data_IF_737855959588
#
_entry.id   IF_737855959588
#
_cell.length_a   1.000
_cell.length_b   1.000
_cell.length_c   1.000
_cell.angle_alpha   90.00
_cell.angle_beta   90.00
_cell.angle_gamma   90.00
#
_symmetry.space_group_name_H-M   'P 1'
#
loop_
_entity.id
_entity.type
_entity.pdbx_description
1 polymer ?
#
# COMPACT_ATOMS: atom_id res chain seq x y z
N UNK A 1 17.33 11.13 -21.67
CA UNK A 1 16.60 10.99 -20.12
C UNK A 1 16.26 10.01 -19.77
N UNK A 2 15.43 9.09 -20.14
CA UNK A 2 15.55 7.60 -19.73
C UNK A 2 16.96 7.03 -18.83
N UNK A 3 17.87 6.57 -20.25
CA UNK A 3 19.04 6.44 -19.72
C UNK A 3 19.61 7.18 -18.37
N UNK A 4 19.96 8.55 -18.15
CA UNK A 4 20.36 9.53 -17.42
C UNK A 4 19.34 8.50 -15.51
N UNK A 5 18.70 8.52 -15.84
CA UNK A 5 17.36 7.59 -14.76
C UNK A 5 18.43 6.55 -13.98
N UNK A 6 19.26 5.80 -15.29
CA UNK A 6 19.57 4.52 -14.80
C UNK A 6 21.16 4.99 -14.19
N UNK A 7 21.30 5.86 -14.93
CA UNK A 7 23.21 5.78 -14.45
C UNK A 7 23.53 6.37 -12.97
N UNK A 8 22.09 7.30 -12.47
CA UNK A 8 22.23 7.91 -11.35
C UNK A 8 21.24 7.59 -10.25
N UNK A 9 20.19 6.05 -10.57
CA UNK A 9 19.59 5.63 -9.19
C UNK A 9 20.03 5.07 -8.18
N UNK A 10 21.53 4.19 -8.35
CA UNK A 10 22.07 3.81 -7.43
C UNK A 10 22.42 4.58 -5.89
N UNK A 11 22.43 5.72 -6.23
CA UNK A 11 22.40 6.81 -5.12
C UNK A 11 21.02 7.56 -4.60
N UNK A 12 20.09 7.19 -5.36
CA UNK A 12 19.07 7.77 -4.97
C UNK A 12 17.74 7.17 -3.93
N UNK A 13 18.20 8.53 -2.69
CA UNK A 13 18.00 7.86 -1.04
C UNK A 13 16.24 8.00 -1.19
N UNK A 14 15.97 9.03 -1.85
CA UNK A 14 14.03 9.09 -2.69
C UNK A 14 13.62 9.17 -3.89
N UNK A 15 12.90 8.69 -4.16
CA UNK A 15 12.10 8.72 -5.61
C UNK A 15 10.95 9.43 -5.53
N UNK A 16 11.04 10.80 -5.50
CA UNK A 16 9.43 11.70 -6.37
C UNK A 16 9.25 11.42 -7.83
N UNK A 17 7.98 10.59 -8.15
CA UNK A 17 7.97 11.09 -9.26
C UNK A 17 6.27 11.04 -10.14
N UNK A 18 5.65 11.56 -10.62
CA UNK A 18 4.58 12.00 -11.50
C UNK A 18 4.91 10.82 -13.01
N UNK A 19 3.27 9.81 -12.78
CA UNK A 19 4.09 8.82 -13.74
C UNK A 19 2.99 8.84 -15.01
N UNK A 20 3.33 9.33 -16.03
CA UNK A 20 2.30 8.54 -17.02
C UNK A 20 2.31 7.16 -17.01
N UNK A 21 1.38 6.42 -17.01
CA UNK A 21 1.29 5.10 -16.77
C UNK A 21 1.65 4.31 -18.03
N UNK A 22 1.35 4.71 -19.08
CA UNK A 22 2.02 3.89 -20.42
C UNK A 22 3.49 3.81 -20.26
N UNK A 23 4.51 5.08 -19.50
CA UNK A 23 5.80 4.49 -19.23
C UNK A 23 6.52 4.04 -18.14
N UNK A 24 5.52 3.37 -17.39
CA UNK A 24 5.77 2.25 -16.32
C UNK A 24 6.68 1.38 -17.10
N UNK A 25 6.49 0.19 -17.74
CA UNK A 25 6.91 -1.11 -18.27
C UNK A 25 8.18 -0.12 -18.38
N UNK A 26 8.88 0.90 -19.05
CA UNK A 26 9.97 1.32 -19.45
C UNK A 26 10.60 1.37 -18.31
N UNK A 27 10.29 2.36 -17.54
CA UNK A 27 10.54 2.30 -15.76
C UNK A 27 10.81 1.62 -14.91
N UNK A 28 10.40 0.33 -15.65
CA UNK A 28 10.13 -1.06 -14.55
C UNK A 28 11.60 -1.64 -15.01
N UNK A 29 11.56 -1.84 -16.27
CA UNK A 29 13.21 -2.58 -16.54
C UNK A 29 14.20 -1.56 -16.28
N UNK A 30 13.97 -0.51 -16.64
CA UNK A 30 15.42 0.52 -16.57
C UNK A 30 15.50 0.67 -14.89
N UNK A 31 14.93 0.91 -13.93
CA UNK A 31 15.19 0.36 -12.23
C UNK A 31 15.33 -0.76 -12.01
N UNK A 32 14.97 -1.97 -12.60
CA UNK A 32 15.06 -3.00 -11.90
C UNK A 32 16.24 -3.87 -11.23
N UNK A 33 16.58 -3.91 -9.43
CA UNK A 33 17.60 -4.07 -9.62
C UNK A 33 18.83 -2.52 -9.14
N UNK A 34 18.34 -1.74 -9.51
CA UNK A 34 19.36 -0.26 -9.54
C UNK A 34 18.63 0.21 -8.53
N UNK A 35 18.05 -0.10 -7.40
CA UNK A 35 17.64 1.06 -6.19
C UNK A 35 18.24 0.29 -5.35
N UNK A 36 19.54 0.28 -4.83
CA UNK A 36 20.61 -0.22 -3.58
C UNK A 36 20.02 0.87 -2.94
N UNK A 37 19.86 2.08 -2.71
CA UNK A 37 20.33 3.30 -1.59
C UNK A 37 18.77 3.47 -1.54
N UNK A 38 17.80 3.26 -2.41
CA UNK A 38 16.13 4.18 -2.24
C UNK A 38 15.79 3.66 -0.68
N UNK A 39 15.23 4.95 -0.24
CA UNK A 39 14.73 4.49 1.38
C UNK A 39 13.50 4.94 0.99
N UNK A 40 12.72 6.06 0.19
CA UNK A 40 11.50 6.72 0.33
C UNK A 40 11.52 6.53 -1.29
N UNK A 41 10.08 6.42 -1.61
CA UNK A 41 9.56 6.60 -2.92
C UNK A 41 7.86 6.83 -2.71
N UNK A 42 7.71 7.96 -3.96
CA UNK A 42 6.49 8.98 -4.11
C UNK A 42 5.99 8.65 -5.82
N UNK A 43 5.16 7.91 -5.90
CA UNK A 43 4.80 7.55 -7.04
C UNK A 43 3.41 7.96 -7.27
N UNK A 44 3.11 8.73 -8.09
CA UNK A 44 1.64 9.01 -8.61
C UNK A 44 1.55 9.22 -10.53
N UNK A 45 0.44 8.08 -10.61
CA UNK A 45 -0.05 8.17 -12.17
C UNK A 45 -0.80 8.92 -12.32
N UNK A 46 -0.97 9.74 -13.70
CA UNK A 46 -1.40 10.52 -14.28
C UNK A 46 -3.16 10.23 -14.78
N UNK A 47 -2.83 8.93 -14.96
CA UNK A 47 -3.92 8.33 -16.18
C UNK A 47 -4.27 6.93 -16.15
N UNK A 48 -4.51 6.80 -14.33
CA UNK A 48 -4.93 5.46 -14.15
C UNK A 48 -5.75 4.55 -14.67
N UNK A 49 -6.56 4.52 -15.62
CA UNK A 49 -7.14 4.03 -16.42
C UNK A 49 -7.00 3.53 -17.39
N UNK A 50 -5.75 3.51 -17.72
CA UNK A 50 -4.75 3.00 -19.16
C UNK A 50 -4.47 1.40 -18.71
N UNK A 51 -5.31 0.81 -19.65
CA UNK A 51 -4.54 -0.99 -19.64
C UNK A 51 -3.08 -0.85 -20.03
N UNK A 52 -2.18 -1.29 -18.81
CA UNK A 52 -1.17 -1.77 -19.61
C UNK A 52 -0.72 -3.19 -19.63
N UNK A 53 0.40 -3.39 -20.42
CA UNK A 53 0.42 -4.96 -21.48
C UNK A 53 1.28 -5.46 -19.86
N UNK A 54 1.87 -4.82 -18.70
CA UNK A 54 2.20 -5.75 -17.83
C UNK A 54 1.43 -6.10 -16.69
N UNK A 55 1.36 -7.35 -15.77
CA UNK A 55 0.33 -7.55 -14.82
C UNK A 55 1.09 -6.56 -13.84
N UNK A 56 2.16 -6.43 -13.55
CA UNK A 56 2.82 -5.87 -12.29
C UNK A 56 3.96 -4.71 -12.65
N UNK A 57 4.60 -4.09 -11.76
CA UNK A 57 5.30 -3.13 -11.77
C UNK A 57 6.74 -3.80 -10.59
N UNK A 58 7.82 -4.56 -10.73
CA UNK A 58 8.66 -4.99 -10.08
C UNK A 58 9.93 -4.48 -9.94
N UNK A 59 10.26 -3.02 -10.16
CA UNK A 59 11.82 -2.50 -9.94
C UNK A 59 11.93 -2.08 -8.65
N UNK A 60 10.93 -2.13 -7.51
CA UNK A 60 11.08 -1.65 -6.24
C UNK A 60 11.43 -2.89 -5.67
N UNK A 61 10.63 -3.99 -5.65
CA UNK A 61 10.97 -5.16 -5.14
C UNK A 61 12.22 -5.92 -4.82
N UNK A 62 13.09 -5.41 -5.75
CA UNK A 62 14.56 -5.31 -4.92
C UNK A 62 15.36 -4.20 -4.19
N UNK A 63 14.29 -3.18 -3.74
CA UNK A 63 15.18 -2.54 -3.13
C UNK A 63 15.84 -2.43 -1.51
N UNK A 64 16.83 -2.80 -1.21
CA UNK A 64 17.14 -3.33 0.04
C UNK A 64 16.68 -2.61 1.02
N UNK A 65 17.29 -0.93 0.88
CA UNK A 65 16.75 0.09 1.76
C UNK A 65 15.59 0.58 2.25
N UNK A 66 14.59 0.26 1.36
CA UNK A 66 13.34 0.81 1.03
C UNK A 66 12.28 0.39 2.00
N UNK A 67 11.97 1.36 3.25
CA UNK A 67 11.17 1.65 4.04
C UNK A 67 10.21 2.56 4.01
N UNK A 68 9.74 3.07 3.02
CA UNK A 68 8.29 4.31 3.04
C UNK A 68 7.77 4.22 1.50
N UNK A 69 7.25 3.61 0.97
CA UNK A 69 6.24 3.62 0.31
C UNK A 69 5.22 4.55 -0.19
N UNK A 70 4.78 5.36 -1.02
CA UNK A 70 3.85 5.70 -1.27
C UNK A 70 3.41 5.87 -2.95
N UNK A 71 2.42 5.62 -3.28
CA UNK A 71 1.59 5.21 -4.54
C UNK A 71 0.42 5.35 -4.89
N UNK A 72 0.08 5.88 -5.02
CA UNK A 72 -1.50 6.90 -5.67
C UNK A 72 -1.52 6.57 -7.12
N UNK A 73 -2.49 6.24 -6.83
CA UNK A 73 -4.04 5.68 -8.70
C UNK A 73 -2.90 4.38 -8.86
N UNK A 74 -2.60 3.31 -8.72
CA UNK A 74 -1.52 3.11 -9.62
C UNK A 74 -2.43 1.96 -10.34
N UNK A 75 -2.23 2.01 -12.05
CA UNK A 75 -3.14 1.03 -12.87
C UNK A 75 -3.54 -0.40 -12.68
N UNK A 76 -1.52 -0.94 -11.87
CA UNK A 76 -1.42 -2.23 -11.80
C UNK A 76 -1.07 -2.25 -10.52
N UNK A 77 -0.81 -3.76 -10.20
CA UNK A 77 0.00 -3.96 -8.88
C UNK A 77 1.48 -3.81 -8.83
N UNK A 78 2.03 -2.93 -7.72
CA UNK A 78 3.37 -2.48 -7.71
C UNK A 78 4.11 -3.46 -6.54
N UNK A 79 4.93 -4.17 -7.07
CA UNK A 79 5.63 -5.50 -5.71
C UNK A 79 6.54 -4.74 -4.72
N UNK A 80 6.64 -4.16 -3.80
CA UNK A 80 7.27 -3.55 -2.76
C UNK A 80 8.01 -4.54 -1.64
N UNK A 81 8.89 -4.62 -1.74
CA UNK A 81 9.80 -5.07 -0.60
C UNK A 81 8.78 -5.25 0.86
N UNK A 82 7.68 -5.25 0.93
CA UNK A 82 6.74 -5.41 2.11
C UNK A 82 7.49 -5.75 3.24
N UNK A 83 8.23 -6.16 4.02
CA UNK A 83 8.84 -7.19 5.15
C UNK A 83 9.83 -6.05 5.06
N UNK A 84 10.01 -4.66 4.57
CA UNK A 84 10.87 -3.86 5.30
C UNK A 84 10.22 -2.48 5.56
N UNK A 85 9.11 -2.19 4.91
CA UNK A 85 8.09 -0.90 4.91
C UNK A 85 7.96 -0.73 6.67
N UNK A 86 8.26 0.63 6.95
CA UNK A 86 7.89 1.39 8.06
C UNK A 86 6.48 2.03 7.54
N UNK A 87 6.47 2.44 6.40
CA UNK A 87 4.74 3.16 5.79
C UNK A 87 5.08 2.72 5.04
N UNK A 88 3.48 2.37 4.31
CA UNK A 88 2.74 1.84 3.39
C UNK A 88 1.72 2.70 3.14
N UNK A 89 1.87 3.67 1.87
CA UNK A 89 0.60 4.15 1.50
C UNK A 89 0.20 4.44 -0.05
N UNK A 90 -0.47 2.88 -0.46
CA UNK A 90 -0.71 2.72 -1.49
C UNK A 90 -2.18 2.77 -1.93
N UNK A 91 -2.71 3.50 -3.19
CA UNK A 91 -4.02 3.43 -3.66
C UNK A 91 -4.02 2.19 -5.17
N UNK A 92 -4.86 1.20 -4.72
CA UNK A 92 -5.23 -0.81 -5.31
C UNK A 92 -5.84 -0.96 -4.65
N UNK A 93 -7.08 -1.80 -5.58
CA UNK A 93 -7.96 -3.16 -4.98
C UNK A 93 -7.29 -3.77 -3.43
N UNK A 94 -8.33 -4.06 -2.87
CA UNK A 94 -8.03 -4.94 -1.49
C UNK A 94 -7.39 -6.01 -1.75
N UNK A 95 -7.72 -6.71 -2.83
CA UNK A 95 -6.44 -8.24 -3.33
C UNK A 95 -5.06 -7.86 -2.93
N UNK A 96 -4.51 -6.72 -4.07
CA UNK A 96 -3.19 -6.41 -3.77
C UNK A 96 -2.90 -6.04 -2.75
N UNK A 97 -3.29 -5.02 -1.73
CA UNK A 97 -3.29 -5.21 0.00
C UNK A 97 -3.31 -6.18 0.52
N UNK A 98 -3.80 -7.04 0.26
CA UNK A 98 -3.70 -8.54 0.88
C UNK A 98 -2.58 -8.65 0.98
N UNK A 99 -2.01 -9.95 -0.06
CA UNK A 99 -0.57 -9.71 -0.51
C UNK A 99 0.06 -8.58 0.03
N UNK A 100 0.23 -7.41 0.07
CA UNK A 100 1.56 -6.78 0.60
C UNK A 100 1.66 -6.73 1.87
N UNK A 101 0.43 -6.72 2.60
CA UNK A 101 0.14 -6.47 4.40
C UNK A 101 0.36 -7.80 4.73
N UNK A 102 0.05 -8.89 4.13
CA UNK A 102 0.81 -10.21 4.91
C UNK A 102 1.93 -10.05 5.02
N UNK A 103 2.97 -9.83 4.49
CA UNK A 103 4.06 -9.80 4.30
C UNK A 103 4.72 -8.42 4.93
N UNK A 104 4.14 -7.75 5.37
CA UNK A 104 4.57 -5.87 6.01
C UNK A 104 4.41 -6.42 7.74
N UNK A 105 5.74 -6.86 8.10
CA UNK A 105 5.71 -7.65 9.50
C UNK A 105 6.43 -5.97 10.25
N UNK A 106 7.34 -5.23 9.75
CA UNK A 106 7.79 -4.42 10.15
C UNK A 106 7.05 -2.55 10.22
N UNK A 107 5.66 -2.83 9.68
CA UNK A 107 5.02 -1.74 9.22
C UNK A 107 4.27 -0.74 10.61
N UNK A 108 4.93 0.50 10.74
CA UNK A 108 4.41 1.01 11.55
C UNK A 108 3.08 2.56 11.07
N UNK A 109 3.22 2.61 10.14
CA UNK A 109 1.84 3.60 9.80
C UNK A 109 1.60 3.08 8.01
N UNK A 110 0.28 3.40 8.28
CA UNK A 110 -0.51 2.33 7.21
C UNK A 110 -1.46 3.21 6.36
N UNK A 111 -1.39 3.76 5.34
CA UNK A 111 -2.57 4.60 4.49
C UNK A 111 -3.08 3.41 3.74
N UNK A 112 -4.20 2.90 3.61
CA UNK A 112 -4.59 2.00 2.81
C UNK A 112 -5.83 2.09 2.02
N UNK A 113 -5.65 2.78 1.09
CA UNK A 113 -6.94 3.31 -0.07
C UNK A 113 -7.09 2.19 -1.14
N UNK A 114 -8.27 2.05 -0.89
CA UNK A 114 -9.34 1.57 -1.99
C UNK A 114 -9.51 2.35 -3.36
N UNK A 115 -9.09 1.84 -4.69
CA UNK A 115 -9.62 2.71 -5.84
C UNK A 115 -10.07 2.02 -7.23
N UNK A 116 -10.28 0.51 -7.21
CA UNK A 116 -11.53 0.34 -7.61
C UNK A 116 -11.21 -1.41 -6.78
N UNK A 117 -13.02 -1.40 -6.56
CA UNK A 117 -12.91 -2.83 -6.04
C UNK A 117 -14.70 -3.43 -6.90
N UNK A 118 -14.07 -3.74 -8.25
CA UNK A 118 -15.12 -4.48 -8.70
C UNK A 118 -15.27 -6.30 -8.53
N UNK A 119 -13.96 -6.20 -7.70
CA UNK A 119 -14.53 -7.63 -6.73
C UNK A 119 -14.89 -7.89 -6.11
N UNK A 120 -15.45 -8.97 -5.54
CA UNK A 120 -16.00 -8.90 -4.02
C UNK A 120 -14.79 -9.31 -2.83
N UNK A 121 -15.22 -8.55 -1.71
CA UNK A 121 -14.73 -8.91 -0.64
C UNK A 121 -13.83 -10.44 -0.20
N UNK A 122 -13.17 -10.88 0.18
CA UNK A 122 -13.01 -12.17 0.98
C UNK A 122 -13.59 -12.46 2.07
N UNK A 123 -13.67 -13.89 1.68
CA UNK A 123 -15.11 -14.36 3.08
C UNK A 123 -14.10 -13.92 4.32
N UNK A 124 -14.73 -13.67 5.15
CA UNK A 124 -14.49 -12.99 6.39
C UNK A 124 -13.88 -14.57 7.23
N UNK A 125 -13.49 -15.40 7.04
CA UNK A 125 -13.36 -16.92 7.40
C UNK A 125 -12.37 -16.71 7.83
N UNK A 126 -11.42 -16.09 6.68
CA UNK A 126 -9.78 -16.18 7.02
C UNK A 126 -9.34 -15.90 8.04
N UNK A 127 -8.13 -16.26 8.29
CA UNK A 127 -6.80 -15.46 9.08
C UNK A 127 -6.88 -13.76 8.69
N UNK A 128 -7.07 -13.15 9.97
CA UNK A 128 -6.85 -11.72 9.85
C UNK A 128 -5.39 -11.73 9.72
N UNK A 129 -5.30 -10.55 8.96
CA UNK A 129 -3.59 -9.81 8.30
C UNK A 129 -3.16 -9.42 9.62
N UNK A 130 -1.89 -9.90 10.71
CA UNK A 130 -1.60 -9.64 11.96
C UNK A 130 0.20 -8.24 11.59
N UNK A 131 -0.57 -7.32 12.02
CA UNK A 131 -0.23 -6.48 11.91
C UNK A 131 0.65 -5.49 13.51
N UNK A 132 1.28 -5.87 14.09
CA UNK A 132 1.92 -6.16 15.77
C UNK A 132 2.39 -5.05 15.43
N UNK A 133 2.99 -4.20 14.92
CA UNK A 133 3.61 -2.93 14.95
C UNK A 133 3.29 -1.61 14.19
N UNK A 134 1.73 -1.83 13.83
CA UNK A 134 0.93 -0.99 13.49
C UNK A 134 0.58 0.28 14.80
N UNK A 135 0.94 1.34 14.33
CA UNK A 135 0.62 2.26 15.32
C UNK A 135 -0.86 3.13 14.84
N UNK A 136 -0.48 3.54 13.89
CA UNK A 136 -1.18 4.78 12.86
C UNK A 136 -2.03 3.79 11.58
N UNK A 137 -3.45 3.85 11.21
CA UNK A 137 -3.93 3.23 10.15
C UNK A 137 -4.80 4.41 9.93
N UNK A 138 -5.14 4.42 8.50
CA UNK A 138 -5.79 5.23 7.69
C UNK A 138 -6.33 4.46 6.95
N UNK A 139 -7.86 4.11 6.49
CA UNK A 139 -8.23 3.49 5.48
C UNK A 139 -8.98 4.27 4.92
N UNK A 140 -9.68 4.02 3.68
CA UNK A 140 -10.40 4.52 2.75
C UNK A 140 -11.95 3.85 2.76
N UNK A 141 -11.75 2.46 3.04
CA UNK A 141 -13.28 1.84 3.31
C UNK A 141 -13.30 1.07 4.95
N UNK A 142 -14.19 1.11 5.76
CA UNK A 142 -14.25 0.63 6.75
C UNK A 142 -14.26 -1.42 6.73
N UNK A 143 -14.70 -1.91 5.94
CA UNK A 143 -14.47 -3.11 5.62
C UNK A 143 -13.35 -3.61 6.02
N UNK A 144 -12.24 -3.04 5.51
CA UNK A 144 -10.53 -3.55 5.44
C UNK A 144 -10.42 -4.02 6.97
N UNK A 145 -11.04 -3.16 8.08
CA UNK A 145 -11.00 -3.67 9.73
C UNK A 145 -11.08 -5.15 9.99
N UNK A 146 -12.31 -5.46 9.30
CA UNK A 146 -12.18 -7.33 9.47
C UNK A 146 -11.23 -8.22 9.33
N UNK A 147 -10.46 -7.68 8.22
CA UNK A 147 -9.18 -8.37 7.61
C UNK A 147 -8.26 -7.97 8.66
N UNK A 148 -7.92 -7.33 9.50
CA UNK A 148 -7.17 -6.52 10.00
C UNK A 148 -6.99 -6.98 11.67
N UNK A 149 -5.55 -7.63 12.03
CA UNK A 149 -5.12 -8.04 13.62
C UNK A 149 -4.39 -6.74 13.89
N UNK A 150 -4.33 -5.75 14.24
CA UNK A 150 -3.19 -4.58 14.94
C UNK A 150 -3.73 -4.00 16.36
N UNK A 151 -2.97 -4.75 17.45
CA UNK A 151 -3.24 -4.51 18.25
C UNK A 151 -2.51 -3.32 19.58
N UNK A 152 -1.94 -2.64 18.46
CA UNK A 152 -1.17 -1.48 18.63
C UNK A 152 -1.50 -0.13 18.87
N UNK A 153 -2.59 -0.13 17.41
CA UNK A 153 -3.46 0.82 17.03
C UNK A 153 -3.58 1.62 18.01
N UNK A 154 -2.84 3.40 17.53
CA UNK A 154 -3.22 4.40 18.74
C UNK A 154 -3.95 5.65 17.78
N UNK A 155 -3.73 5.34 16.66
CA UNK A 155 -4.39 6.81 15.33
C UNK A 155 -4.93 5.82 14.32
N UNK A 156 -6.50 6.04 14.35
CA UNK A 156 -7.28 5.14 13.44
C UNK A 156 -7.97 6.70 12.89
N UNK A 157 -8.10 6.19 11.33
CA UNK A 157 -9.14 7.58 10.60
C UNK A 157 -9.49 7.17 9.45
N UNK A 158 -10.78 7.54 8.93
CA UNK A 158 -10.92 6.91 8.06
C UNK A 158 -11.00 8.10 6.73
N UNK A 159 -10.19 7.62 5.93
CA UNK A 159 -10.66 8.67 4.43
C UNK A 159 -12.39 8.27 3.94
N UNK A 160 -12.71 9.37 4.11
CA UNK A 160 -14.34 9.64 3.46
C UNK A 160 -13.87 10.53 2.23
N UNK A 161 -14.41 9.96 0.64
CA UNK A 161 -15.23 10.89 -0.42
C UNK A 161 -16.17 11.67 0.48
N UNK A 162 -16.42 13.19 0.27
CA UNK A 162 -17.79 13.41 0.89
C UNK A 162 -19.07 12.22 1.08
N UNK A 163 -20.20 12.27 2.01
CA UNK A 163 -20.43 11.12 2.59
C UNK A 163 -22.15 11.16 0.78
N UNK A 164 -22.20 10.04 1.05
CA UNK A 164 -23.69 9.74 0.66
C UNK A 164 -24.04 8.41 1.67
N UNK A 165 -23.46 7.44 2.32
CA UNK A 165 -24.07 6.93 2.77
C UNK A 165 -22.93 6.49 4.50
N UNK A 166 -23.44 7.02 5.52
CA UNK A 166 -22.22 6.19 6.71
C UNK A 166 -22.99 5.38 7.83
N UNK A 167 -24.06 5.26 7.65
CA UNK A 167 -24.69 3.88 8.25
C UNK A 167 -23.95 2.40 8.32
N UNK A 168 -23.44 1.76 7.61
CA UNK A 168 -22.79 0.72 7.64
C UNK A 168 -21.27 0.88 8.56
N UNK A 169 -20.16 1.81 8.44
CA UNK A 169 -19.00 1.70 8.83
C UNK A 169 -19.18 1.98 10.33
N UNK A 170 -20.27 2.10 11.53
CA UNK A 170 -19.18 2.12 12.66
C UNK A 170 -19.72 0.56 13.27
N UNK A 171 -19.77 -0.85 13.14
CA UNK A 171 -19.85 -1.70 13.63
C UNK A 171 -18.11 -2.99 13.30
N UNK A 172 -17.89 -2.34 12.27
CA UNK A 172 -16.61 -2.69 11.62
C UNK A 172 -15.65 -2.30 12.96
N UNK A 173 -15.80 -0.83 12.95
CA UNK A 173 -15.27 0.24 14.11
C UNK A 173 -15.26 -0.20 15.56
N UNK A 174 -16.91 -0.67 16.17
CA UNK A 174 -16.76 -1.16 17.13
C UNK A 174 -16.07 -2.64 17.62
N UNK A 175 -15.85 -3.54 16.09
CA UNK A 175 -15.52 -4.65 15.87
C UNK A 175 -13.65 -4.49 16.48
N UNK A 176 -13.20 -3.91 15.53
CA UNK A 176 -12.32 -3.48 15.91
C UNK A 176 -11.45 -3.20 17.44
N UNK A 177 -12.05 -2.09 18.10
CA UNK A 177 -12.08 -1.63 19.23
C UNK A 177 -11.87 -2.95 20.04
N UNK A 178 -13.11 -3.69 19.71
CA UNK A 178 -13.15 -4.59 21.33
C UNK A 178 -12.19 -5.94 20.84
N UNK A 179 -11.63 -5.80 20.09
CA UNK A 179 -10.09 -7.05 19.62
C UNK A 179 -8.72 -6.59 20.16
N UNK A 180 -8.55 -5.01 20.06
CA UNK A 180 -7.58 -4.26 20.17
C UNK A 180 -7.46 -4.58 21.76
N UNK A 181 -8.53 -4.19 22.76
CA UNK A 181 -8.62 -3.82 24.10
C UNK A 181 -8.88 -5.02 24.95
N UNK A 182 -9.26 -6.27 24.38
CA UNK A 182 -9.35 -7.69 24.91
C UNK A 182 -8.13 -8.10 24.95
N UNK A 183 -6.66 -7.90 24.83
CA UNK A 183 -5.59 -8.20 24.63
C UNK A 183 -4.60 -7.48 26.02
N UNK A 184 -5.00 -6.25 26.91
CA UNK A 184 -4.83 -5.84 27.76
C UNK A 184 -5.11 -5.94 28.79
N UNK A 185 -6.03 -7.10 29.13
CA UNK A 185 -6.75 -7.79 30.74
C UNK A 185 -5.80 -9.14 31.02
#
# INVERSE_FOLDING_TARGET
MLQALSEHSARWEELWIQLIAALAPQLDELLQSRLPSLRKMYVRYEDADIQLAVDSIKCFQTAPALVDATVIRSPKPILLPAHRLTKYQVGCPWRDHEHALNMATNLVEAHILIVSDDEPWPDRNNQPINLHRLQRLYVSNMEILNYLKAPLVDELAVYTAPPEDLLHPLKAFVAFIVHTTTVLL
#
